data_IF_992208800034
#
_entry.id   IF_992208800034
#
_cell.length_a   1.000
_cell.length_b   1.000
_cell.length_c   1.000
_cell.angle_alpha   90.00
_cell.angle_beta   90.00
_cell.angle_gamma   90.00
#
_symmetry.space_group_name_H-M   'P 1'
#
loop_
_entity.id
_entity.type
_entity.pdbx_description
1 polymer ?
#
# COMPACT_ATOMS: atom_id res chain seq x y z
N UNK A 1 15.39 -5.60 11.50
CA UNK A 1 13.48 -5.60 11.73
C UNK A 1 13.40 -5.56 13.23
N UNK A 2 13.76 -3.96 13.78
CA UNK A 2 13.57 -3.83 15.18
C UNK A 2 11.93 -3.55 15.22
N UNK A 3 11.34 -2.90 14.47
CA UNK A 3 9.76 -2.27 15.23
C UNK A 3 8.53 -3.09 14.19
N UNK A 4 8.99 -4.24 13.31
CA UNK A 4 7.79 -4.50 12.67
C UNK A 4 7.04 -5.21 13.52
N UNK A 5 6.97 -6.16 14.54
CA UNK A 5 6.11 -7.16 15.61
C UNK A 5 5.18 -5.76 16.37
N UNK A 6 5.59 -4.50 16.82
CA UNK A 6 5.01 -4.30 17.66
C UNK A 6 4.13 -3.10 16.74
N UNK A 7 4.23 -2.99 15.60
CA UNK A 7 4.10 -2.14 14.58
C UNK A 7 2.78 -3.11 14.04
N UNK A 8 3.24 -4.28 13.70
CA UNK A 8 1.93 -5.15 13.65
C UNK A 8 1.42 -5.37 14.18
N UNK A 9 1.15 -5.45 15.37
CA UNK A 9 0.78 -5.55 16.27
C UNK A 9 -0.65 -4.24 16.98
N UNK A 10 0.14 -3.20 16.65
CA UNK A 10 -0.55 -1.64 16.15
C UNK A 10 -1.86 -1.80 15.64
N UNK A 11 -1.21 -2.56 14.34
CA UNK A 11 -2.46 -2.58 12.89
C UNK A 11 -3.74 -3.93 13.57
N UNK A 12 -3.49 -4.54 13.81
CA UNK A 12 -4.31 -5.89 14.40
C UNK A 12 -5.45 -5.58 15.43
N UNK A 13 -4.65 -4.35 16.35
CA UNK A 13 -5.46 -4.38 17.19
C UNK A 13 -6.26 -2.82 17.15
N UNK A 14 -6.42 -2.68 15.29
CA UNK A 14 -6.61 -1.38 15.32
C UNK A 14 -6.42 0.01 16.16
N UNK A 15 -5.59 0.27 16.44
CA UNK A 15 -4.79 1.19 17.03
C UNK A 15 -4.17 2.42 15.96
N UNK A 16 -4.33 2.08 14.36
CA UNK A 16 -3.66 2.60 13.27
C UNK A 16 -4.51 2.31 12.17
N UNK A 17 -4.42 3.04 11.68
CA UNK A 17 -5.19 2.56 9.83
C UNK A 17 -4.18 3.34 8.74
N UNK A 18 -3.03 2.50 8.62
CA UNK A 18 -2.31 3.15 7.72
C UNK A 18 -2.22 3.20 6.29
N UNK A 19 -3.17 2.30 5.98
CA UNK A 19 -3.50 2.19 4.18
C UNK A 19 -4.45 3.12 3.80
N UNK A 20 -5.00 4.03 5.20
CA UNK A 20 -6.01 5.44 4.41
C UNK A 20 -5.10 6.26 4.78
N UNK A 21 -3.94 6.39 6.10
CA UNK A 21 -3.36 7.24 5.89
C UNK A 21 -2.20 7.40 5.13
N UNK A 22 -1.78 6.63 4.54
CA UNK A 22 -0.69 6.91 2.86
C UNK A 22 -1.58 6.79 1.79
N UNK A 23 -3.12 6.70 1.43
CA UNK A 23 -3.31 6.80 0.01
C UNK A 23 -3.39 5.68 -0.50
N UNK A 24 -3.81 4.43 -0.03
CA UNK A 24 -2.81 3.10 -0.54
C UNK A 24 -4.13 3.07 -1.87
N UNK A 25 -3.48 2.96 -3.06
CA UNK A 25 -4.34 1.83 -4.48
C UNK A 25 -3.45 1.16 -4.41
N UNK A 26 -4.44 -0.28 -4.68
CA UNK A 26 -4.23 -1.42 -4.91
C UNK A 26 -4.02 -1.46 -6.83
N UNK A 27 -3.33 -2.08 -7.23
CA UNK A 27 -2.91 -1.96 -8.60
C UNK A 27 -2.55 -3.30 -9.42
N UNK A 28 -2.79 -3.38 -10.43
CA UNK A 28 -2.48 -4.84 -11.14
C UNK A 28 -0.34 -4.88 -11.72
N UNK A 29 -0.44 -5.50 -12.25
CA UNK A 29 1.07 -6.01 -12.21
C UNK A 29 1.29 -4.91 -13.54
N UNK A 30 0.32 -5.28 -14.45
CA UNK A 30 0.27 -4.36 -15.64
C UNK A 30 -0.03 -3.22 -15.68
N UNK A 31 -0.38 -2.17 -14.84
CA UNK A 31 -0.13 -1.36 -14.15
C UNK A 31 0.65 -0.21 -13.62
N UNK A 32 1.47 -1.30 -13.01
CA UNK A 32 2.92 -0.60 -12.40
C UNK A 32 3.31 0.53 -13.03
N UNK A 33 3.91 0.57 -14.56
CA UNK A 33 4.23 1.27 -15.21
C UNK A 33 4.00 2.87 -15.68
N UNK A 34 2.57 2.97 -15.24
CA UNK A 34 1.72 3.90 -14.71
C UNK A 34 1.56 4.66 -14.05
N UNK A 35 1.34 3.63 -12.65
CA UNK A 35 2.11 4.11 -11.40
C UNK A 35 3.01 4.49 -10.85
N UNK A 36 4.05 4.30 -11.67
CA UNK A 36 5.34 4.88 -11.29
C UNK A 36 5.24 6.31 -11.74
N UNK A 37 4.59 6.27 -12.89
CA UNK A 37 5.22 7.26 -14.11
C UNK A 37 3.75 8.80 -12.90
N UNK A 38 2.90 8.08 -12.30
CA UNK A 38 2.10 8.81 -11.41
C UNK A 38 2.62 9.50 -10.24
N UNK A 39 3.37 8.50 -9.35
CA UNK A 39 4.45 8.98 -8.53
C UNK A 39 4.97 9.49 -8.60
N UNK A 40 6.08 9.36 -9.57
CA UNK A 40 7.33 10.54 -10.62
C UNK A 40 6.34 11.99 -10.14
N UNK A 41 5.25 11.86 -10.90
CA UNK A 41 4.57 12.94 -11.09
C UNK A 41 4.51 13.93 -10.01
N UNK A 42 4.60 13.50 -8.81
CA UNK A 42 3.65 13.89 -7.45
C UNK A 42 3.01 13.30 -7.25
N UNK A 43 1.77 12.33 -7.57
CA UNK A 43 0.81 11.55 -6.80
C UNK A 43 0.84 11.69 -5.30
N UNK A 44 -0.30 12.07 -4.50
CA UNK A 44 -0.47 11.55 -2.99
C UNK A 44 -0.93 10.08 -3.00
N UNK A 45 -0.28 9.32 -3.54
CA UNK A 45 -0.71 7.65 -3.52
C UNK A 45 0.34 6.59 -3.28
N UNK A 46 0.23 5.77 -2.52
CA UNK A 46 0.87 4.65 -2.08
C UNK A 46 0.19 3.40 -3.24
N UNK A 47 1.27 3.14 -3.94
CA UNK A 47 0.58 2.16 -4.93
C UNK A 47 1.47 0.94 -4.34
N UNK A 48 0.33 -0.44 -4.15
CA UNK A 48 0.90 -1.75 -3.68
C UNK A 48 0.56 -2.40 -4.91
N UNK A 49 1.33 -3.22 -5.59
CA UNK A 49 1.40 -4.08 -6.72
C UNK A 49 0.52 -5.69 -6.17
N UNK A 50 -0.55 -5.81 -6.88
CA UNK A 50 -1.39 -7.45 -6.24
C UNK A 50 -1.23 -8.21 -7.43
N UNK A 51 -0.17 -8.71 -7.86
CA UNK A 51 0.27 -9.90 -9.09
C UNK A 51 -0.96 -10.51 -9.01
N UNK A 52 -1.52 -11.15 -8.12
CA UNK A 52 -2.12 -12.39 -8.40
C UNK A 52 -3.51 -11.79 -8.18
N UNK A 53 -4.60 -11.05 -8.17
CA UNK A 53 -5.48 -10.28 -7.05
C UNK A 53 -5.81 -11.30 -5.94
N UNK A 54 -4.57 -11.36 -4.67
CA UNK A 54 -4.85 -11.90 -3.64
C UNK A 54 -5.52 -10.88 -2.47
N UNK A 55 -5.64 -9.52 -2.98
CA UNK A 55 -6.01 -8.47 -2.26
C UNK A 55 -7.56 -7.85 -2.48
N UNK A 56 -7.41 -8.22 -3.72
CA UNK A 56 -8.62 -7.16 -4.76
C UNK A 56 -9.84 -8.42 -4.46
N UNK A 57 -10.94 -8.21 -3.45
CA UNK A 57 -12.18 -8.97 -3.45
C UNK A 57 -13.16 -8.55 -4.06
#
# INVERSE_FOLDING_TARGET
>A
MKYHRPLMQAILFGKTRIAEAVNVEVISLDEAPRGYAALDGGAAKKFVIDPHGSVAT
#
